data_IF_391967708424
#
_entry.id   IF_391967708424
#
_cell.length_a   1.000
_cell.length_b   1.000
_cell.length_c   1.000
_cell.angle_alpha   90.00
_cell.angle_beta   90.00
_cell.angle_gamma   90.00
#
_symmetry.space_group_name_H-M   'P 1'
#
loop_
_entity.id
_entity.type
_entity.pdbx_description
1 polymer ?
#
# COMPACT_ATOMS: atom_id res chain seq x y z
N UNK A 1 9.14 -14.36 -8.49
CA UNK A 1 8.41 -13.44 -9.63
C UNK A 1 9.18 -12.02 -9.24
N UNK A 2 9.90 -11.45 -9.71
CA UNK A 2 10.14 -10.42 -9.83
C UNK A 2 9.58 -9.65 -9.94
N UNK A 3 8.98 -8.70 -8.33
CA UNK A 3 8.02 -7.57 -8.32
C UNK A 3 8.83 -6.86 -9.55
N UNK A 4 8.00 -5.96 -10.28
CA UNK A 4 8.08 -4.92 -11.27
C UNK A 4 8.05 -3.96 -10.30
N UNK A 5 9.57 -2.80 -9.58
CA UNK A 5 9.25 -1.74 -9.39
C UNK A 5 8.62 -0.37 -9.90
N UNK A 6 8.07 0.14 -9.24
CA UNK A 6 7.23 1.33 -9.56
C UNK A 6 7.59 2.34 -8.89
N UNK A 7 8.04 3.35 -9.81
CA UNK A 7 8.50 4.95 -9.51
C UNK A 7 7.31 5.65 -9.56
N UNK A 8 7.18 6.89 -8.54
CA UNK A 8 6.13 7.61 -8.66
C UNK A 8 6.97 9.01 -8.42
N UNK A 9 6.30 10.16 -8.86
CA UNK A 9 6.76 11.33 -8.91
C UNK A 9 6.02 11.60 -7.36
N UNK A 10 6.78 12.28 -7.08
CA UNK A 10 6.12 12.93 -5.64
C UNK A 10 6.77 14.17 -5.03
N UNK A 11 6.21 15.33 -4.15
CA UNK A 11 6.59 16.66 -4.09
C UNK A 11 6.25 16.73 -2.89
N UNK A 12 6.32 18.02 -2.14
CA UNK A 12 6.02 18.38 -0.91
C UNK A 12 6.78 18.93 0.08
N UNK A 13 6.96 19.09 1.38
CA UNK A 13 7.49 19.82 2.77
C UNK A 13 7.80 19.07 3.35
N UNK A 14 9.05 19.65 3.66
CA UNK A 14 9.97 19.26 4.80
C UNK A 14 9.22 19.65 6.35
N UNK A 15 8.60 18.41 7.56
CA UNK A 15 8.18 18.88 8.76
C UNK A 15 9.09 18.32 9.81
N UNK A 16 9.03 18.97 10.74
CA UNK A 16 9.53 18.37 12.14
C UNK A 16 8.54 17.57 12.99
N UNK A 17 9.14 16.22 12.95
CA UNK A 17 8.51 15.29 13.90
C UNK A 17 9.32 15.08 15.52
N UNK A 18 8.19 14.36 16.04
CA UNK A 18 8.80 13.80 17.32
C UNK A 18 10.17 13.65 17.35
N UNK A 19 11.01 12.51 16.04
CA UNK A 19 11.69 11.85 15.71
C UNK A 19 12.43 12.00 14.68
N UNK A 20 12.58 13.13 14.16
CA UNK A 20 13.50 14.19 13.24
C UNK A 20 12.38 14.45 12.08
N UNK A 21 13.13 14.89 11.09
CA UNK A 21 12.42 15.59 9.76
C UNK A 21 11.85 14.49 9.23
N UNK A 22 10.32 14.77 8.37
CA UNK A 22 9.86 14.39 7.65
C UNK A 22 9.11 14.65 6.72
N UNK A 23 9.01 14.23 5.71
CA UNK A 23 8.69 14.89 4.47
C UNK A 23 7.16 14.55 4.24
N UNK A 24 6.15 15.59 4.49
CA UNK A 24 4.81 15.54 3.85
C UNK A 24 4.67 15.88 2.30
N UNK A 25 3.63 15.01 2.22
CA UNK A 25 3.03 15.37 0.42
C UNK A 25 1.87 16.27 0.34
N UNK A 26 2.53 16.80 -0.65
CA UNK A 26 1.60 17.72 -0.97
C UNK A 26 -0.08 17.16 -1.59
N UNK A 27 0.14 15.63 -1.84
CA UNK A 27 -1.14 14.99 -2.40
C UNK A 27 -0.58 13.38 -1.86
N UNK A 28 -1.80 13.03 -1.85
CA UNK A 28 -1.76 11.39 -0.78
C UNK A 28 -1.45 10.77 -2.32
N UNK A 29 -0.74 9.70 -1.60
CA UNK A 29 -0.68 8.50 -2.44
C UNK A 29 -1.68 7.62 -2.54
N UNK A 30 -2.86 8.38 -3.37
CA UNK A 30 -4.02 7.61 -3.69
C UNK A 30 -3.30 6.04 -4.62
N UNK A 31 -4.06 5.22 -4.11
CA UNK A 31 -3.79 3.72 -4.73
C UNK A 31 -2.71 3.30 -3.83
N UNK A 32 -1.44 3.94 -3.89
CA UNK A 32 0.12 3.15 -2.83
C UNK A 32 -0.07 3.64 -1.40
N UNK A 33 -1.05 3.78 -1.08
CA UNK A 33 -0.90 3.89 0.80
C UNK A 33 -0.84 2.68 1.22
N UNK A 34 -1.45 1.57 1.07
CA UNK A 34 -1.07 0.54 1.38
C UNK A 34 0.58 -0.23 1.44
N UNK A 35 1.68 0.83 0.96
CA UNK A 35 2.92 0.70 1.12
C UNK A 35 3.20 1.02 2.25
N UNK A 36 4.10 0.01 2.89
CA UNK A 36 4.65 0.40 4.09
C UNK A 36 6.26 1.14 4.20
N UNK A 37 6.53 0.91 3.04
CA UNK A 37 7.91 1.50 2.81
C UNK A 37 8.56 1.27 1.27
N UNK A 38 9.76 2.17 0.88
CA UNK A 38 9.75 2.53 -0.06
C UNK A 38 10.92 2.99 -0.15
N UNK A 39 11.44 3.50 -1.56
CA UNK A 39 13.24 4.19 -1.57
C UNK A 39 12.49 5.56 -2.51
N UNK A 40 13.49 6.77 -1.44
CA UNK A 40 12.98 8.05 -2.23
C UNK A 40 14.37 8.55 -2.71
N UNK A 41 14.10 8.74 -3.88
CA UNK A 41 14.83 9.45 -4.60
C UNK A 41 15.01 10.56 -4.69
N UNK A 42 15.96 11.71 -4.41
CA UNK A 42 16.12 13.03 -3.95
C UNK A 42 17.26 13.64 -4.92
N UNK A 43 17.17 14.34 -6.12
CA UNK A 43 18.79 14.39 -6.72
C UNK A 43 19.42 13.11 -6.84
N UNK A 44 20.77 13.20 -6.49
CA UNK A 44 21.94 12.13 -6.58
C UNK A 44 21.52 10.82 -5.26
N UNK A 45 20.49 11.17 -4.10
CA UNK A 45 20.60 10.52 -3.16
C UNK A 45 19.25 9.25 -2.98
N UNK A 46 19.45 8.36 -2.85
CA UNK A 46 18.51 7.43 -2.64
C UNK A 46 17.92 7.25 -0.95
N UNK A 47 17.35 7.31 -0.40
CA UNK A 47 16.57 7.65 0.89
C UNK A 47 15.88 6.34 1.23
N UNK A 48 16.12 5.10 1.77
CA UNK A 48 14.64 4.61 2.10
C UNK A 48 13.89 5.36 3.22
N UNK A 49 12.88 4.92 2.77
CA UNK A 49 11.60 5.77 3.74
C UNK A 49 10.56 4.85 4.23
N UNK A 50 10.37 4.72 5.17
CA UNK A 50 8.75 4.47 5.79
C UNK A 50 7.53 5.29 4.89
N UNK A 51 6.69 4.87 4.73
CA UNK A 51 5.47 5.44 4.05
C UNK A 51 4.24 5.07 5.42
N UNK A 52 3.62 6.35 5.43
CA UNK A 52 2.78 6.46 6.64
C UNK A 52 1.51 7.24 6.20
N UNK A 53 0.04 6.41 6.05
CA UNK A 53 -0.80 7.62 5.26
C UNK A 53 -2.43 7.52 6.47
N UNK A 54 -2.55 8.74 6.80
CA UNK A 54 -3.29 9.60 7.83
C UNK A 54 -4.57 10.07 6.97
N UNK A 55 -5.53 9.78 6.98
CA UNK A 55 -6.87 10.67 6.20
C UNK A 55 -6.28 11.02 4.97
N UNK A 56 -6.36 11.70 4.79
CA UNK A 56 -5.72 13.02 3.52
C UNK A 56 -4.51 13.23 3.12
N UNK A 57 -3.52 12.99 4.48
CA UNK A 57 -1.94 13.72 4.45
C UNK A 57 -1.16 11.71 4.47
N UNK A 58 0.04 11.83 3.09
CA UNK A 58 0.89 10.86 3.25
C UNK A 58 2.20 11.46 3.32
N UNK A 59 2.95 10.89 4.66
CA UNK A 59 4.14 11.18 5.38
C UNK A 59 5.09 9.75 4.84
N UNK A 60 6.10 10.37 4.58
CA UNK A 60 7.65 9.64 4.50
C UNK A 60 8.45 10.02 5.42
N UNK A 61 8.79 9.12 6.06
CA UNK A 61 9.46 8.73 7.18
C UNK A 61 11.29 8.33 6.55
N UNK A 62 11.97 9.09 6.47
CA UNK A 62 13.37 8.63 6.28
C UNK A 62 14.28 7.91 7.29
N UNK A 63 14.77 6.66 6.54
CA UNK A 63 15.69 5.70 7.56
C UNK A 63 16.97 6.59 7.82
N UNK A 64 17.19 7.48 7.11
CA UNK A 64 18.48 8.56 7.17
C UNK A 64 17.62 9.73 7.04
N UNK A 65 18.63 11.01 8.12
CA UNK A 65 18.36 12.00 7.37
C UNK A 65 19.41 12.79 6.78
N UNK A 66 20.10 12.29 6.62
CA UNK A 66 21.51 13.07 5.46
C UNK A 66 21.05 13.25 4.59
N UNK A 67 20.99 14.50 4.08
CA UNK A 67 20.72 14.81 2.61
C UNK A 67 19.32 15.43 2.40
N UNK A 68 18.66 15.43 3.80
CA UNK A 68 16.83 15.90 3.28
C UNK A 68 17.51 17.36 3.63
N UNK A 69 16.89 18.18 2.54
CA UNK A 69 16.13 19.70 2.46
C UNK A 69 16.51 20.24 3.91
N UNK A 70 16.32 21.21 4.32
CA UNK A 70 15.77 21.92 5.79
C UNK A 70 14.75 22.06 5.91
N UNK A 71 13.98 21.69 6.89
CA UNK A 71 12.37 21.88 7.57
C UNK A 71 12.18 23.16 7.38
N UNK A 72 10.71 23.28 6.56
CA UNK A 72 10.17 24.03 5.91
C UNK A 72 10.05 24.01 4.40
N UNK A 73 11.69 23.70 4.05
CA UNK A 73 11.76 23.49 2.17
C UNK A 73 10.76 22.84 1.56
N UNK A 74 10.33 23.51 0.50
CA UNK A 74 9.96 22.55 -0.74
C UNK A 74 10.32 21.41 -1.44
N UNK A 75 10.43 20.29 -1.53
CA UNK A 75 10.82 19.67 -2.21
C UNK A 75 10.14 18.83 -3.18
N UNK A 76 10.96 18.15 -4.44
CA UNK A 76 10.66 16.86 -5.46
C UNK A 76 11.36 16.06 -5.12
N UNK A 77 11.12 14.57 -5.41
CA UNK A 77 11.43 13.56 -5.89
C UNK A 77 10.99 12.04 -6.22
N UNK A 78 11.65 11.41 -6.38
CA UNK A 78 10.74 10.01 -6.97
C UNK A 78 10.65 8.94 -6.34
N UNK A 79 9.37 8.42 -5.52
CA UNK A 79 9.31 7.08 -4.61
C UNK A 79 9.00 6.01 -5.80
N UNK A 80 10.38 5.33 -5.63
CA UNK A 80 10.37 3.53 -5.93
C UNK A 80 9.59 2.69 -4.98
N UNK A 81 8.47 2.20 -5.70
CA UNK A 81 7.88 1.38 -4.80
C UNK A 81 8.07 -0.12 -5.11
N UNK A 82 8.61 -1.30 -4.30
CA UNK A 82 9.21 -2.43 -4.10
C UNK A 82 8.36 -3.11 -4.88
N UNK A 83 6.96 -2.90 -4.56
CA UNK A 83 5.90 -3.88 -4.97
C UNK A 83 5.26 -3.36 -6.61
N UNK A 84 5.18 -2.93 -7.83
CA UNK A 84 4.32 -2.42 -8.55
C UNK A 84 3.16 -2.52 -8.29
N UNK A 85 2.30 -2.06 -9.07
CA UNK A 85 0.63 -2.32 -8.57
C UNK A 85 0.33 -3.77 -8.38
N UNK A 86 0.23 -4.29 -6.94
CA UNK A 86 -0.14 -5.42 -6.76
C UNK A 86 -0.89 -6.08 -7.39
N UNK A 87 -0.87 -7.43 -8.16
CA UNK A 87 -2.21 -8.15 -8.67
C UNK A 87 -3.30 -7.77 -8.53
N UNK A 88 -3.84 -6.77 -9.46
CA UNK A 88 -5.05 -6.45 -9.17
C UNK A 88 -6.44 -7.57 -9.56
N UNK A 89 -6.16 -8.99 -9.80
CA UNK A 89 -6.41 -9.93 -10.38
C UNK A 89 -6.36 -10.29 -9.02
N UNK A 90 -7.80 -10.86 -8.92
CA UNK A 90 -7.91 -12.13 -7.48
C UNK A 90 -7.77 -13.29 -7.55
N UNK A 91 -6.82 -13.64 -6.46
CA UNK A 91 -6.67 -14.97 -6.75
C UNK A 91 -7.57 -16.37 -6.70
N UNK A 92 -7.14 -17.02 -7.58
CA UNK A 92 -7.93 -18.08 -7.59
C UNK A 92 -8.41 -18.73 -6.45
N UNK A 93 -7.63 -18.91 -5.56
CA UNK A 93 -7.78 -19.92 -4.01
C UNK A 93 -8.89 -18.47 -3.40
N UNK A 94 -8.63 -17.41 -3.75
CA UNK A 94 -9.80 -16.44 -2.84
C UNK A 94 -11.08 -16.33 -3.54
N UNK A 95 -11.11 -16.23 -4.61
CA UNK A 95 -12.42 -16.44 -5.69
C UNK A 95 -12.99 -18.16 -5.38
N UNK A 96 -12.73 -18.94 -5.46
CA UNK A 96 -13.17 -20.48 -5.29
C UNK A 96 -13.45 -20.30 -4.05
N UNK A 97 -12.56 -20.05 -2.99
CA UNK A 97 -13.17 -20.06 -1.06
C UNK A 97 -14.59 -19.34 -1.34
N UNK A 98 -14.50 -17.70 -1.66
CA UNK A 98 -15.80 -16.77 -1.53
C UNK A 98 -17.10 -17.47 -2.37
N UNK A 99 -16.51 -18.03 -3.42
CA UNK A 99 -17.77 -18.97 -4.23
C UNK A 99 -18.33 -20.21 -3.65
N UNK A 100 -17.37 -20.79 -2.64
CA UNK A 100 -17.67 -21.77 -1.93
C UNK A 100 -18.48 -21.55 -0.80
N UNK A 101 -18.43 -20.33 -0.04
CA UNK A 101 -18.57 -20.07 1.20
C UNK A 101 -20.32 -19.23 0.45
N UNK A 102 -20.13 -18.63 -0.55
CA UNK A 102 -21.59 -17.86 -0.77
C UNK A 102 -21.51 -16.20 -0.70
N UNK A 103 -20.18 -16.05 -0.56
CA UNK A 103 -19.84 -14.51 -0.23
C UNK A 103 -19.00 -14.08 -1.87
N UNK A 104 -19.57 -12.74 -1.73
CA UNK A 104 -19.16 -11.58 -2.83
C UNK A 104 -17.48 -11.06 -2.24
N UNK A 105 -17.11 -11.33 -3.52
CA UNK A 105 -15.86 -10.09 -3.17
C UNK A 105 -16.19 -8.62 -4.68
N UNK A 106 -17.33 -8.61 -5.25
CA UNK A 106 -17.61 -7.31 -5.96
C UNK A 106 -18.61 -6.82 -4.80
N UNK A 107 -18.80 -6.94 -3.68
CA UNK A 107 -19.13 -5.53 -2.55
C UNK A 107 -17.72 -5.06 -2.32
N UNK A 108 -16.55 -5.29 -2.62
CA UNK A 108 -15.75 -4.73 -1.95
C UNK A 108 -15.19 -3.41 -2.74
N UNK A 109 -15.23 -2.08 -2.43
CA UNK A 109 -14.42 -0.91 -3.54
C UNK A 109 -12.90 -1.21 -3.84
N UNK A 110 -12.47 -0.52 -4.59
CA UNK A 110 -11.00 -0.09 -4.60
C UNK A 110 -10.11 -0.41 -3.84
N UNK A 111 -10.26 0.53 -2.62
CA UNK A 111 -9.35 0.46 -1.81
C UNK A 111 -9.49 -0.88 -0.74
N UNK A 112 -10.61 -1.02 -0.47
CA UNK A 112 -11.10 -2.67 0.34
C UNK A 112 -10.34 -3.71 -0.51
N UNK A 113 -10.54 -3.74 -1.84
CA UNK A 113 -9.79 -4.92 -2.39
C UNK A 113 -8.49 -5.23 -2.18
N UNK A 114 -7.68 -3.99 -2.72
CA UNK A 114 -6.42 -3.85 -2.64
C UNK A 114 -5.57 -3.64 -1.20
N UNK A 115 -6.75 -3.74 -0.10
CA UNK A 115 -6.26 -4.03 1.53
C UNK A 115 -5.84 -5.37 1.40
N UNK A 116 -7.29 -6.23 1.06
CA UNK A 116 -7.60 -8.04 0.77
C UNK A 116 -6.04 -8.41 0.21
N UNK A 117 -6.10 -7.56 -1.22
CA UNK A 117 -4.91 -8.48 -2.47
C UNK A 117 -3.58 -8.12 -1.08
N UNK A 118 -3.56 -7.17 -0.56
CA UNK A 118 -2.09 -6.60 -0.13
C UNK A 118 -2.00 -7.67 0.90
N UNK A 119 -2.86 -7.46 1.96
CA UNK A 119 -2.71 -8.64 3.28
C UNK A 119 -3.06 -10.12 2.93
N UNK A 120 -3.13 -10.95 1.53
CA UNK A 120 -3.26 -12.17 1.40
C UNK A 120 -1.58 -12.42 0.43
N UNK A 121 -1.07 -11.23 -0.06
CA UNK A 121 0.25 -11.16 -0.87
C UNK A 121 1.35 -11.06 0.27
N UNK A 122 1.15 -10.82 1.72
CA UNK A 122 2.25 -10.58 2.66
C UNK A 122 2.25 -11.90 3.49
N UNK A 123 1.11 -12.75 3.19
CA UNK A 123 1.94 -14.12 3.74
C UNK A 123 3.03 -15.21 3.35
N UNK A 124 3.59 -15.69 4.22
CA UNK A 124 4.82 -16.10 4.18
C UNK A 124 5.03 -17.59 4.04
N UNK A 125 3.88 -18.39 4.58
CA UNK A 125 4.03 -19.65 4.42
C UNK A 125 2.36 -20.14 3.95
N UNK A 126 1.85 -21.58 3.66
CA UNK A 126 1.00 -21.68 2.69
C UNK A 126 -0.07 -21.66 3.90
N UNK A 127 0.24 -22.30 5.51
CA UNK A 127 -0.73 -22.17 6.38
C UNK A 127 -1.05 -20.80 6.32
N UNK A 128 -0.62 -19.68 6.61
CA UNK A 128 -0.92 -18.05 6.96
C UNK A 128 -1.88 -18.06 6.08
N UNK A 129 -1.82 -18.46 4.70
CA UNK A 129 -2.40 -17.62 3.33
C UNK A 129 -3.74 -18.57 3.65
N UNK A 130 -4.00 -20.11 3.87
CA UNK A 130 -5.27 -20.06 3.78
C UNK A 130 -5.83 -19.81 4.99
N UNK A 131 -5.57 -19.46 6.30
CA UNK A 131 -6.05 -18.33 7.72
C UNK A 131 -6.11 -17.54 7.07
N UNK A 132 -5.76 -16.50 6.03
CA UNK A 132 -6.07 -14.99 5.81
C UNK A 132 -7.09 -15.18 4.72
N UNK A 133 -7.18 -16.42 4.21
CA UNK A 133 -8.29 -16.61 3.16
C UNK A 133 -10.00 -16.31 3.66
N UNK A 134 -9.34 -17.59 4.65
CA UNK A 134 -10.79 -17.60 5.56
C UNK A 134 -10.90 -17.04 6.37
N UNK A 135 -10.23 -15.64 6.53
CA UNK A 135 -10.59 -14.61 7.80
C UNK A 135 -11.33 -13.28 6.58
N UNK A 136 -10.87 -13.27 5.41
CA UNK A 136 -11.12 -12.54 4.54
C UNK A 136 -12.66 -12.88 4.29
N UNK A 137 -12.71 -14.14 3.75
CA UNK A 137 -14.19 -14.66 3.25
C UNK A 137 -15.19 -14.58 4.41
N UNK A 138 -14.84 -14.98 5.52
CA UNK A 138 -15.77 -14.57 6.81
C UNK A 138 -16.07 -13.10 6.95
N UNK A 139 -15.21 -12.64 6.56
CA UNK A 139 -15.53 -10.84 6.95
C UNK A 139 -16.59 -10.22 5.47
N UNK A 140 -16.40 -11.04 4.15
CA UNK A 140 -17.60 -10.67 3.36
C UNK A 140 -18.73 -10.65 3.38
N UNK A 141 -19.65 -9.82 2.90
CA UNK A 141 -20.99 -9.95 2.62
C UNK A 141 -21.69 -11.82 2.05
N UNK A 142 -22.70 -11.48 2.23
CA UNK A 142 -23.33 -13.08 1.90
C UNK A 142 -23.48 -12.55 0.46
N UNK A 143 -23.46 -13.00 -0.59
CA UNK A 143 -23.74 -12.93 -2.17
C UNK A 143 -25.62 -12.84 -1.92
N UNK A 144 -26.38 -11.93 -2.21
CA UNK A 144 -27.65 -12.17 -2.30
C UNK A 144 -27.58 -12.61 -3.58
N UNK A 145 -28.57 -14.01 -3.75
CA UNK A 145 -28.86 -14.38 -4.63
C UNK A 145 -29.98 -13.16 -5.56
N UNK A 146 -30.01 -12.78 -6.79
CA UNK A 146 -30.82 -12.19 -7.38
C UNK A 146 -31.56 -12.88 -8.15
N UNK A 147 -32.91 -13.57 -7.49
CA UNK A 147 -34.02 -13.94 -7.67
C UNK A 147 -34.39 -13.83 -9.35
N UNK A 148 -33.99 -14.96 -10.33
CA UNK A 148 -34.47 -15.03 -11.39
C UNK A 148 -35.11 -16.38 -11.43
#
# INVERSE_FOLDING_TARGET
>A
MSGTSMNVSVHGTVAQGADGPMLVLARRLDGHDTFLKGSLELGEASVPVGILTLDDVTVLRPADHSGLPPVGTPWQGSLDLPHGLRPRTVPPDLQETAVREGRSLETLDEAELRYVLTFLSESTTTAIRQARVAAIVSALPIAMRSSQ
#
